data_IF_209249931943
#
_entry.id   IF_209249931943
#
_cell.length_a   1.000
_cell.length_b   1.000
_cell.length_c   1.000
_cell.angle_alpha   90.00
_cell.angle_beta   90.00
_cell.angle_gamma   90.00
#
_symmetry.space_group_name_H-M   'P 1'
#
loop_
_entity.id
_entity.type
_entity.pdbx_description
1 polymer ?
#
# COMPACT_ATOMS: atom_id res chain seq x y z
N UNK A 1 -18.96 34.63 -8.76
CA UNK A 1 -17.91 34.17 -8.77
C UNK A 1 -18.26 32.78 -7.93
N UNK A 2 -18.57 31.78 -8.32
CA UNK A 2 -19.21 30.46 -7.66
C UNK A 2 -18.04 30.10 -6.35
N UNK A 3 -18.81 30.27 -5.44
CA UNK A 3 -18.24 29.17 -3.94
C UNK A 3 -18.41 28.03 -4.17
N UNK A 4 -17.59 27.18 -4.18
CA UNK A 4 -17.05 25.91 -4.33
C UNK A 4 -17.00 24.74 -3.32
N UNK A 5 -18.62 24.32 -3.02
CA UNK A 5 -18.92 23.73 -1.43
C UNK A 5 -18.06 22.11 -2.42
N UNK A 6 -16.65 21.90 -1.72
CA UNK A 6 -16.67 20.25 -2.28
C UNK A 6 -15.08 19.76 -1.45
N UNK A 7 -14.80 20.61 -0.51
CA UNK A 7 -13.13 20.45 -0.28
C UNK A 7 -13.99 19.99 1.12
N UNK A 8 -14.26 18.33 1.42
CA UNK A 8 -14.40 17.19 1.82
C UNK A 8 -13.28 17.09 2.21
N UNK A 9 -12.74 17.19 3.38
CA UNK A 9 -11.11 18.00 3.83
C UNK A 9 -10.07 16.46 2.84
N UNK A 10 -9.08 17.17 2.16
CA UNK A 10 -7.91 16.64 2.14
C UNK A 10 -7.52 15.60 2.65
N UNK A 11 -7.60 14.15 2.58
CA UNK A 11 -6.91 13.40 3.69
C UNK A 11 -5.75 13.22 3.01
N UNK A 12 -4.30 13.90 3.61
CA UNK A 12 -3.04 13.71 3.03
C UNK A 12 -2.23 12.55 3.62
N UNK A 13 -0.85 12.19 2.99
CA UNK A 13 -0.22 11.35 3.47
C UNK A 13 0.38 11.37 4.74
N UNK A 14 0.29 12.29 5.17
CA UNK A 14 0.99 12.09 6.70
C UNK A 14 -0.10 11.81 7.48
N UNK A 15 -1.66 11.66 7.27
CA UNK A 15 -2.49 11.57 8.24
C UNK A 15 -2.71 10.15 7.89
N UNK A 16 -2.90 9.94 6.70
CA UNK A 16 -2.91 8.58 6.77
C UNK A 16 -1.91 7.21 6.92
N UNK A 17 -0.33 8.06 7.21
CA UNK A 17 0.23 7.28 7.59
C UNK A 17 0.49 7.24 9.30
N UNK A 18 -0.19 8.12 9.96
CA UNK A 18 0.42 8.23 11.48
C UNK A 18 -1.12 8.15 11.78
N UNK A 19 -2.22 7.83 10.80
CA UNK A 19 -3.54 7.01 12.15
C UNK A 19 -2.88 5.67 12.38
N UNK A 20 -4.11 4.98 13.53
CA UNK A 20 -3.48 3.91 13.69
C UNK A 20 -4.78 2.95 13.70
N UNK A 21 -5.36 3.13 12.84
CA UNK A 21 -6.64 2.41 12.94
C UNK A 21 -6.68 1.15 11.34
N UNK A 22 -5.95 1.58 10.28
CA UNK A 22 -5.91 0.58 9.49
C UNK A 22 -4.58 0.64 8.91
N UNK A 23 -3.92 -0.23 9.15
CA UNK A 23 -2.50 -0.77 8.17
C UNK A 23 -1.89 0.32 6.89
N UNK A 24 -1.05 0.81 6.46
CA UNK A 24 -0.53 1.17 5.67
C UNK A 24 0.59 0.69 5.24
N UNK A 25 0.49 0.01 3.78
CA UNK A 25 1.81 -0.17 2.69
C UNK A 25 1.90 1.03 1.78
N UNK A 26 3.36 1.61 1.86
CA UNK A 26 3.84 2.11 0.83
C UNK A 26 4.84 1.54 0.70
N UNK A 27 4.98 1.56 -1.31
CA UNK A 27 5.65 1.01 -2.07
C UNK A 27 5.81 2.45 -3.19
N UNK A 28 7.78 2.89 -3.29
CA UNK A 28 8.04 3.73 -3.85
C UNK A 28 8.45 3.47 -5.12
N UNK A 29 8.51 1.99 -5.66
CA UNK A 29 8.94 1.82 -6.83
C UNK A 29 9.90 0.24 -6.48
N UNK A 30 10.31 -0.21 -7.30
CA UNK A 30 11.07 -2.03 -6.98
C UNK A 30 11.97 -1.50 -6.59
N UNK A 31 13.28 -0.71 -6.64
CA UNK A 31 14.50 -0.39 -6.22
C UNK A 31 14.56 -0.06 -4.66
N UNK A 32 13.39 -0.18 -4.03
CA UNK A 32 13.13 0.80 -2.59
C UNK A 32 12.30 -0.50 -1.87
N UNK A 33 12.73 -0.28 -0.51
CA UNK A 33 11.64 -1.58 0.57
C UNK A 33 10.54 -0.30 0.34
N UNK A 34 10.02 -1.94 0.43
CA UNK A 34 8.21 -1.39 1.52
C UNK A 34 8.27 -0.96 2.34
N UNK A 35 7.70 -0.07 2.52
CA UNK A 35 7.46 0.84 3.81
C UNK A 35 6.18 0.63 4.80
N UNK A 36 5.70 0.09 5.95
CA UNK A 36 4.38 -0.88 6.09
C UNK A 36 4.32 0.00 7.72
N UNK A 37 3.43 0.49 7.83
CA UNK A 37 3.01 0.85 9.39
C UNK A 37 1.72 0.17 9.58
N UNK A 38 1.42 -0.38 10.79
CA UNK A 38 0.69 -1.03 11.12
C UNK A 38 -0.10 -0.57 12.62
N UNK A 39 -1.27 -0.29 12.81
CA UNK A 39 -2.16 -0.43 14.18
C UNK A 39 -0.93 -1.62 15.43
N UNK A 40 -1.20 -0.48 16.39
CA UNK A 40 -0.22 -1.14 17.96
C UNK A 40 -1.08 -2.93 17.52
N UNK A 41 -0.43 -4.23 18.25
CA UNK A 41 -0.30 -5.38 18.30
C UNK A 41 -0.24 -6.07 17.15
N UNK A 42 -1.21 -5.69 15.85
CA UNK A 42 -1.67 -6.39 14.62
C UNK A 42 -0.16 -7.06 13.88
N UNK A 43 1.17 -6.46 14.32
CA UNK A 43 2.02 -7.15 13.81
C UNK A 43 2.61 -8.78 14.51
N UNK A 44 2.21 -8.82 15.77
CA UNK A 44 1.74 -10.04 16.49
C UNK A 44 0.83 -10.93 15.70
N UNK A 45 0.01 -10.59 15.52
CA UNK A 45 -1.11 -11.85 14.69
C UNK A 45 -0.74 -11.87 13.40
N UNK A 46 -0.35 -10.78 12.66
CA UNK A 46 0.46 -10.78 10.82
C UNK A 46 1.46 -11.85 11.10
N UNK A 47 2.44 -11.78 11.92
CA UNK A 47 4.17 -12.21 11.80
C UNK A 47 4.02 -12.97 13.40
N UNK A 48 3.33 -14.41 13.82
CA UNK A 48 3.71 -14.78 14.57
C UNK A 48 4.92 -15.10 14.96
N UNK A 49 5.98 -15.21 16.20
CA UNK A 49 6.72 -14.82 16.70
C UNK A 49 8.18 -15.44 16.26
N UNK A 50 8.05 -16.28 15.71
CA UNK A 50 8.89 -16.67 14.48
C UNK A 50 9.45 -16.88 13.17
N UNK A 51 11.04 -16.03 13.08
CA UNK A 51 11.70 -15.69 11.59
C UNK A 51 11.11 -16.63 10.73
N UNK A 52 10.59 -15.75 10.11
CA UNK A 52 9.91 -16.02 8.82
C UNK A 52 11.18 -15.68 8.03
N UNK A 53 11.86 -16.72 7.08
CA UNK A 53 12.60 -16.16 6.49
C UNK A 53 12.48 -14.73 5.40
N UNK A 54 12.72 -13.87 5.47
CA UNK A 54 11.97 -12.25 4.65
C UNK A 54 11.02 -11.79 5.68
N UNK A 55 10.14 -12.09 6.54
CA UNK A 55 9.36 -10.96 7.01
C UNK A 55 9.98 -9.62 7.26
N UNK A 56 8.82 -8.45 7.16
CA UNK A 56 9.09 -7.86 7.86
C UNK A 56 10.43 -7.26 8.67
N UNK A 57 11.06 -6.12 8.54
CA UNK A 57 12.08 -5.53 9.96
C UNK A 57 11.64 -4.59 10.35
N UNK A 58 11.33 -4.51 11.37
CA UNK A 58 11.42 -2.76 12.33
C UNK A 58 12.99 -2.35 12.05
N UNK A 59 12.08 -0.92 11.21
CA UNK A 59 13.27 0.05 11.39
C UNK A 59 12.80 1.33 12.63
N UNK A 60 13.38 1.25 13.16
CA UNK A 60 13.59 2.10 14.47
C UNK A 60 13.64 3.63 14.37
N UNK A 61 14.73 3.69 13.22
CA UNK A 61 14.60 5.20 12.48
C UNK A 61 13.57 6.12 12.22
N UNK A 62 12.74 4.92 11.51
CA UNK A 62 11.74 5.01 10.14
C UNK A 62 10.56 5.13 10.98
N UNK A 63 10.01 4.66 12.23
CA UNK A 63 9.64 3.87 12.78
C UNK A 63 8.51 3.42 11.99
N UNK A 64 9.42 2.22 11.12
CA UNK A 64 8.26 1.62 10.45
C UNK A 64 8.89 0.32 10.40
N UNK A 65 7.99 -0.65 9.72
CA UNK A 65 8.20 -2.02 9.01
C UNK A 65 8.46 -2.02 7.66
N UNK A 66 9.82 -2.68 7.24
CA UNK A 66 10.46 -2.59 5.98
C UNK A 66 10.56 -4.05 5.27
N UNK A 67 10.02 -4.19 4.43
CA UNK A 67 10.25 -5.78 3.66
C UNK A 67 10.65 -5.20 2.06
N UNK A 68 11.60 -6.25 0.99
CA UNK A 68 12.24 -6.04 -0.10
C UNK A 68 10.62 -5.89 -1.26
N UNK A 69 10.38 -5.14 -1.85
CA UNK A 69 9.63 -4.54 -2.60
C UNK A 69 8.82 -5.79 -3.50
N UNK A 70 9.23 -6.49 -3.94
CA UNK A 70 8.89 -8.32 -4.67
C UNK A 70 8.10 -8.78 -3.58
N UNK A 71 7.86 -8.54 -2.34
CA UNK A 71 6.82 -8.77 -1.41
C UNK A 71 5.31 -8.59 -1.72
N UNK A 72 5.25 -7.20 -2.20
CA UNK A 72 4.34 -6.68 -1.98
C UNK A 72 2.93 -7.16 -2.14
N UNK A 73 2.24 -7.71 -3.62
CA UNK A 73 1.49 -8.32 -3.25
C UNK A 73 1.39 -9.38 -2.35
N UNK A 74 2.08 -10.66 -1.87
CA UNK A 74 2.12 -11.40 -0.38
C UNK A 74 2.03 -10.61 1.01
N UNK A 75 2.49 -9.74 1.08
CA UNK A 75 2.09 -8.74 2.28
C UNK A 75 0.55 -7.94 2.33
N UNK A 76 0.74 -7.12 0.86
CA UNK A 76 -1.06 -6.80 1.41
C UNK A 76 -1.63 -7.57 1.10
N UNK A 77 -2.00 -8.90 1.04
CA UNK A 77 -2.48 -10.18 0.85
C UNK A 77 -2.81 -10.38 2.59
N UNK A 78 -1.88 -10.72 2.84
CA UNK A 78 -1.79 -11.10 4.47
C UNK A 78 -1.87 -9.97 5.26
N UNK A 79 -2.02 -9.05 5.33
CA UNK A 79 -2.54 -7.88 5.74
C UNK A 79 -3.96 -8.09 5.67
N UNK A 80 -4.08 -7.90 4.84
CA UNK A 80 -5.73 -7.90 4.22
C UNK A 80 -6.81 -9.14 4.54
N UNK A 81 -5.82 -10.32 4.73
CA UNK A 81 -6.46 -11.28 5.73
C UNK A 81 -6.94 -11.14 7.13
N UNK A 82 -5.66 -10.80 7.72
CA UNK A 82 -5.52 -10.37 9.45
C UNK A 82 -6.32 -9.36 9.72
N UNK A 83 -6.22 -8.21 8.72
CA UNK A 83 -7.13 -6.76 9.37
C UNK A 83 -8.33 -6.67 8.74
N UNK A 84 -8.66 -6.70 7.79
CA UNK A 84 -9.82 -7.50 7.05
C UNK A 84 -9.83 -5.50 5.69
N UNK A 85 -9.05 -4.98 6.37
CA UNK A 85 -8.63 -3.73 5.68
C UNK A 85 -7.08 -3.12 4.94
N UNK A 86 -6.58 -2.50 4.48
CA UNK A 86 -5.50 -1.90 3.84
C UNK A 86 -5.20 -0.92 3.16
N UNK A 87 -4.43 0.27 3.69
CA UNK A 87 -4.55 1.16 2.75
C UNK A 87 -3.17 0.92 1.70
N UNK A 88 -3.09 0.86 0.38
CA UNK A 88 -2.12 0.67 -0.53
C UNK A 88 -2.07 2.07 -0.64
N UNK A 89 -0.58 2.64 -0.64
CA UNK A 89 0.05 4.20 -1.59
C UNK A 89 1.33 3.32 -2.22
N UNK A 90 1.49 3.94 -3.73
CA UNK A 90 2.15 3.94 -4.45
C UNK A 90 2.25 5.02 -5.28
N UNK A 91 3.36 5.18 -5.92
CA UNK A 91 3.18 6.00 -7.38
C UNK A 91 1.78 6.22 -8.29
N UNK A 92 1.66 7.28 -7.94
CA UNK A 92 0.58 8.24 -9.31
C UNK A 92 1.58 8.10 -10.49
N UNK A 93 1.44 7.02 -11.13
CA UNK A 93 1.78 6.41 -12.38
C UNK A 93 0.61 7.20 -13.65
N UNK A 94 0.54 8.21 -14.19
CA UNK A 94 -0.20 8.36 -15.61
C UNK A 94 0.26 7.06 -16.51
N UNK A 95 -0.92 6.66 -17.60
CA UNK A 95 -0.62 5.68 -18.16
C UNK A 95 0.61 5.10 -18.55
N UNK A 96 1.12 6.28 -18.95
CA UNK A 96 2.70 6.59 -20.30
C UNK A 96 4.03 6.39 -19.54
N UNK A 97 3.92 5.86 -17.69
CA UNK A 97 5.97 6.25 -17.52
C UNK A 97 6.74 5.44 -18.32
N UNK A 98 7.69 5.29 -18.95
CA UNK A 98 8.72 4.71 -19.33
C UNK A 98 8.84 3.49 -18.21
N UNK A 99 8.26 2.18 -18.71
CA UNK A 99 9.27 1.02 -18.04
C UNK A 99 7.81 0.19 -17.67
N UNK A 100 6.84 0.86 -17.59
CA UNK A 100 5.30 -0.19 -16.91
C UNK A 100 5.27 -1.08 -17.51
N UNK A 101 5.74 -1.50 -18.36
CA UNK A 101 5.61 -2.58 -19.82
C UNK A 101 6.92 -3.26 -19.96
N UNK A 102 7.81 -3.20 -19.38
CA UNK A 102 9.09 -3.75 -19.47
C UNK A 102 8.75 -5.17 -19.19
N UNK A 103 9.59 -6.23 -20.51
CA UNK A 103 9.17 -7.72 -19.85
C UNK A 103 10.20 -7.67 -19.05
N UNK A 104 9.76 -8.43 -18.00
CA UNK A 104 10.73 -9.03 -16.87
C UNK A 104 11.12 -7.93 -15.47
N UNK A 105 10.42 -6.93 -15.86
CA UNK A 105 11.07 -5.58 -14.42
C UNK A 105 9.36 -5.93 -13.88
N UNK A 106 9.24 -6.12 -12.43
CA UNK A 106 8.38 -5.64 -11.61
C UNK A 106 8.00 -3.91 -11.80
N UNK A 107 6.77 -3.76 -12.24
CA UNK A 107 6.53 -2.54 -11.94
C UNK A 107 5.46 -2.61 -10.47
N UNK A 108 6.08 -1.79 -9.25
CA UNK A 108 5.44 -1.33 -8.22
C UNK A 108 3.37 -1.36 -8.75
N UNK A 109 2.96 -0.84 -9.84
CA UNK A 109 1.89 -0.98 -10.52
C UNK A 109 1.28 -2.59 -11.23
N UNK A 110 2.51 -2.90 -11.61
CA UNK A 110 2.05 -4.48 -12.43
C UNK A 110 1.24 -5.33 -11.44
N UNK A 111 2.09 -4.82 -10.40
CA UNK A 111 1.17 -6.05 -8.48
C UNK A 111 0.13 -6.12 -8.49
N UNK A 112 -1.04 -4.88 -9.00
CA UNK A 112 -2.23 -4.38 -8.76
C UNK A 112 -2.99 -5.19 -10.07
N UNK A 113 -2.41 -5.19 -11.13
CA UNK A 113 -3.22 -5.77 -12.74
C UNK A 113 -2.51 -7.54 -12.89
N UNK A 114 -1.93 -8.00 -11.91
CA UNK A 114 -1.11 -9.05 -12.92
C UNK A 114 -0.42 -9.99 -11.37
N UNK A 115 -0.66 -9.34 -10.43
CA UNK A 115 -0.37 -9.87 -8.43
C UNK A 115 -1.07 -10.82 -8.60
N UNK A 116 -1.01 -10.84 -6.92
CA UNK A 116 -1.72 -11.87 -5.95
C UNK A 116 -3.27 -10.99 -5.53
N UNK A 117 -2.97 -9.64 -5.88
CA UNK A 117 -3.71 -8.79 -5.36
C UNK A 117 -4.69 -8.08 -6.46
N UNK A 118 -4.55 -8.59 -7.82
CA UNK A 118 -5.49 -8.62 -8.64
C UNK A 118 -6.10 -9.47 -8.78
N UNK A 119 -5.47 -10.68 -8.37
CA UNK A 119 -6.63 -12.02 -8.56
C UNK A 119 -7.49 -12.25 -7.13
N UNK A 120 -6.90 -11.22 -6.19
CA UNK A 120 -8.45 -11.42 -4.94
C UNK A 120 -9.35 -10.29 -5.54
N UNK A 121 -9.01 -9.16 -6.49
CA UNK A 121 -9.75 -8.12 -6.89
C UNK A 121 -11.08 -9.07 -7.82
N UNK A 122 -10.24 -9.71 -8.89
CA UNK A 122 -11.01 -10.77 -10.35
C UNK A 122 -11.87 -11.67 -9.03
N UNK A 123 -11.60 -11.97 -7.77
CA UNK A 123 -12.42 -12.93 -7.10
C UNK A 123 -13.13 -12.60 -6.41
N UNK A 124 -13.45 -11.43 -6.41
CA UNK A 124 -14.28 -10.45 -5.75
C UNK A 124 -14.09 -10.76 -3.94
N UNK A 125 -12.96 -11.31 -3.44
CA UNK A 125 -12.45 -11.63 -2.06
C UNK A 125 -12.20 -9.57 -1.51
N UNK A 126 -11.84 -8.84 -2.46
CA UNK A 126 -11.25 -7.46 -1.96
C UNK A 126 -11.91 -6.72 -3.06
N UNK A 127 -12.08 -5.07 -2.86
CA UNK A 127 -12.51 -4.37 -3.94
C UNK A 127 -12.04 -3.10 -2.76
N UNK A 128 -11.96 -2.00 -3.54
CA UNK A 128 -11.17 -0.80 -3.43
C UNK A 128 -12.68 0.03 -2.99
N UNK A 129 -12.73 0.57 -1.47
CA UNK A 129 -13.39 1.64 -1.36
C UNK A 129 -13.41 2.78 -1.01
N UNK A 130 -12.42 3.17 -1.02
CA UNK A 130 -11.47 4.70 -0.94
C UNK A 130 -10.67 4.55 -1.51
N UNK A 131 -10.59 6.14 -2.51
CA UNK A 131 -9.37 6.41 -2.98
C UNK A 131 -8.71 7.98 -3.12
N UNK A 132 -7.73 8.45 -2.81
CA UNK A 132 -7.04 9.50 -3.20
C UNK A 132 -5.57 9.70 -3.73
N UNK A 133 -5.41 10.73 -4.09
CA UNK A 133 -4.20 11.37 -4.55
C UNK A 133 -3.46 12.20 -3.96
N UNK A 134 -2.21 11.97 -3.42
CA UNK A 134 -1.14 12.86 -2.97
C UNK A 134 0.02 13.44 -3.47
N UNK A 135 -0.44 14.75 -3.76
CA UNK A 135 0.40 16.05 -4.57
C UNK A 135 2.01 16.28 -3.79
N UNK A 136 1.85 16.05 -2.35
CA UNK A 136 2.30 17.09 -1.72
C UNK A 136 3.99 16.20 -1.82
N UNK A 137 4.52 15.67 -2.08
CA UNK A 137 5.23 14.80 -2.29
C UNK A 137 6.68 15.33 -3.25
N UNK A 138 7.95 14.93 -3.65
CA UNK A 138 8.36 14.76 -4.56
C UNK A 138 8.10 13.66 -5.74
N UNK A 139 7.30 12.93 -5.50
CA UNK A 139 6.72 12.21 -6.67
C UNK A 139 4.98 12.23 -6.02
N UNK A 140 4.14 12.61 -7.23
CA UNK A 140 2.86 12.32 -6.52
C UNK A 140 2.47 10.94 -6.21
N UNK A 141 1.46 10.43 -5.65
CA UNK A 141 0.97 9.32 -5.26
C UNK A 141 -0.12 8.91 -4.89
N UNK A 142 -0.82 7.75 -5.38
CA UNK A 142 -2.29 7.06 -5.19
C UNK A 142 -2.56 6.57 -4.36
N UNK A 143 -3.28 6.77 -2.93
CA UNK A 143 -3.84 6.20 -1.70
C UNK A 143 -4.99 5.68 -2.22
N UNK A 144 -4.97 4.27 -2.05
CA UNK A 144 -6.09 3.31 -2.10
C UNK A 144 -6.97 2.33 -1.15
N UNK A 145 -7.71 2.43 -0.21
CA UNK A 145 -8.39 1.45 0.16
C UNK A 145 -9.10 0.48 -0.18
N UNK A 146 -8.30 -0.81 0.41
CA UNK A 146 -8.84 -2.33 0.04
C UNK A 146 -9.82 -2.42 1.16
N UNK A 147 -10.84 -3.04 0.73
CA UNK A 147 -11.50 -4.15 2.33
C UNK A 147 -12.04 -5.47 1.36
N UNK A 148 -11.18 -6.36 2.33
CA UNK A 148 -11.60 -8.19 2.29
C UNK A 148 -13.36 -7.90 2.42
N UNK A 149 -13.74 -8.99 1.66
CA UNK A 149 -14.87 -9.08 1.31
C UNK A 149 -15.18 -10.65 2.42
#
# INVERSE_FOLDING_TARGET
MTEDPGAEGDMRLPDLWYQDEVPVLLCRGADKPLRLRLPPGLAETLWSRRDQPGGPRWNAVQRCWQAPAPRLGAMASQILRGAGQLWLVQPLVGAEAPGCALPGKPCACATLETGELARAQRSRWCEVTDSFEDHDGPEPLLCRLFRAG
#
